data_IF_292278809852
#
_entry.id   IF_292278809852
#
_cell.length_a   1.000
_cell.length_b   1.000
_cell.length_c   1.000
_cell.angle_alpha   90.00
_cell.angle_beta   90.00
_cell.angle_gamma   90.00
#
_symmetry.space_group_name_H-M   'P 1'
#
loop_
_entity.id
_entity.type
_entity.pdbx_description
1 polymer ?
#
# COMPACT_ATOMS: atom_id res chain seq x y z
N UNK A 1 14.44 -43.66 -14.07
CA UNK A 1 15.12 -42.41 -13.36
C UNK A 1 14.57 -40.87 -14.02
N UNK A 2 14.63 -40.21 -14.92
CA UNK A 2 14.10 -39.30 -15.46
C UNK A 2 12.97 -38.66 -15.30
N UNK A 3 11.80 -39.10 -15.10
CA UNK A 3 10.43 -38.80 -15.36
C UNK A 3 10.18 -38.23 -13.86
N UNK A 4 10.72 -38.64 -12.77
CA UNK A 4 10.98 -38.60 -11.43
C UNK A 4 11.60 -37.10 -10.94
N UNK A 5 12.58 -37.13 -11.77
CA UNK A 5 13.02 -35.60 -11.67
C UNK A 5 12.60 -34.56 -12.60
N UNK A 6 11.58 -34.61 -13.53
CA UNK A 6 10.62 -33.74 -14.11
C UNK A 6 9.51 -33.36 -13.22
N UNK A 7 9.16 -34.57 -12.59
CA UNK A 7 7.85 -34.18 -11.46
C UNK A 7 8.52 -33.41 -10.26
N UNK A 8 9.72 -33.43 -10.02
CA UNK A 8 10.35 -32.99 -8.99
C UNK A 8 10.65 -31.64 -8.93
N UNK A 9 10.88 -31.36 -10.30
CA UNK A 9 11.35 -30.01 -10.94
C UNK A 9 10.13 -29.40 -11.10
N UNK A 10 8.64 -29.74 -11.51
CA UNK A 10 7.67 -29.36 -11.75
C UNK A 10 6.74 -29.02 -10.38
N UNK A 11 7.13 -29.84 -9.35
CA UNK A 11 6.70 -29.60 -8.05
C UNK A 11 7.09 -28.77 -7.00
N UNK A 12 8.45 -28.39 -7.74
CA UNK A 12 9.21 -27.16 -6.84
C UNK A 12 9.05 -25.88 -7.87
N UNK A 13 8.52 -25.54 -8.90
CA UNK A 13 7.89 -24.56 -9.82
C UNK A 13 6.79 -24.31 -9.39
N UNK A 14 5.47 -25.39 -8.86
CA UNK A 14 4.51 -25.03 -8.59
C UNK A 14 4.07 -24.73 -7.13
N UNK A 15 5.42 -24.90 -6.44
CA UNK A 15 5.50 -24.45 -5.05
C UNK A 15 6.10 -22.83 -4.92
N UNK A 16 6.69 -22.44 -5.87
CA UNK A 16 6.89 -21.34 -6.18
C UNK A 16 6.18 -20.24 -6.73
N UNK A 17 4.74 -20.81 -7.44
CA UNK A 17 3.86 -20.10 -7.94
C UNK A 17 2.78 -19.92 -6.80
N UNK A 18 3.12 -20.30 -5.80
CA UNK A 18 2.06 -20.27 -4.13
C UNK A 18 2.32 -18.71 -3.43
N UNK A 19 3.86 -18.21 -3.84
CA UNK A 19 3.96 -16.80 -2.85
C UNK A 19 3.13 -15.51 -3.51
N UNK A 20 1.87 -14.90 -3.83
CA UNK A 20 1.66 -14.24 -3.65
C UNK A 20 2.18 -13.25 -3.05
N UNK A 21 3.26 -12.51 -3.81
CA UNK A 21 4.26 -11.59 -3.18
C UNK A 21 3.18 -10.04 -2.89
N UNK A 22 3.51 -10.16 -1.49
CA UNK A 22 2.77 -8.81 -0.87
C UNK A 22 3.19 -7.61 -1.58
N UNK A 23 2.63 -6.54 -2.63
CA UNK A 23 3.02 -5.55 -2.93
C UNK A 23 2.95 -4.38 -1.53
N UNK A 24 4.66 -4.37 -1.84
CA UNK A 24 5.30 -3.19 -0.58
C UNK A 24 5.21 -1.91 -1.26
N UNK A 25 4.92 -1.12 -0.76
CA UNK A 25 5.23 0.37 -1.41
C UNK A 25 5.16 1.92 -0.20
N UNK A 26 5.59 2.65 -0.39
CA UNK A 26 6.07 3.83 0.09
C UNK A 26 4.87 5.25 -0.25
N UNK A 27 4.79 5.93 0.80
CA UNK A 27 4.46 7.35 0.56
C UNK A 27 4.90 8.12 1.40
N UNK A 28 5.59 8.99 0.45
CA UNK A 28 6.22 9.92 1.21
C UNK A 28 5.93 11.89 0.02
N UNK A 29 5.52 11.25 -0.68
CA UNK A 29 5.00 13.04 -1.43
C UNK A 29 3.79 13.60 -0.94
N UNK A 30 4.59 14.77 -0.04
CA UNK A 30 3.30 15.25 0.69
C UNK A 30 2.62 16.74 0.28
N UNK A 31 1.22 17.02 0.38
CA UNK A 31 0.44 17.65 0.16
C UNK A 31 0.91 19.39 0.36
N UNK A 32 1.74 19.72 1.42
CA UNK A 32 2.58 20.79 1.46
C UNK A 32 3.94 20.21 1.47
N UNK A 33 4.50 21.43 1.09
CA UNK A 33 6.06 21.61 0.46
C UNK A 33 6.57 22.40 1.61
N UNK A 34 7.99 22.38 2.09
CA UNK A 34 8.90 22.84 2.38
C UNK A 34 9.86 23.92 1.52
N UNK A 35 10.08 24.68 1.84
CA UNK A 35 10.85 25.23 0.34
C UNK A 35 10.91 24.40 -0.67
N UNK A 36 9.61 23.97 -1.45
CA UNK A 36 9.73 23.27 -2.44
C UNK A 36 9.50 22.02 -2.72
N UNK A 37 10.17 21.35 -1.67
CA UNK A 37 10.90 19.72 -1.17
C UNK A 37 9.34 19.45 -0.15
N UNK A 38 9.26 18.14 -0.56
CA UNK A 38 8.42 17.26 0.68
C UNK A 38 8.78 17.67 1.71
N UNK A 39 8.19 17.29 2.69
CA UNK A 39 8.47 17.48 4.34
C UNK A 39 9.19 16.20 4.61
N UNK A 40 10.22 16.24 5.12
CA UNK A 40 11.16 15.91 5.48
C UNK A 40 10.91 14.36 6.41
N UNK A 41 11.46 13.45 6.07
CA UNK A 41 11.07 12.62 7.52
C UNK A 41 9.85 11.99 7.20
N UNK A 42 8.72 11.95 6.63
CA UNK A 42 7.27 11.81 6.62
C UNK A 42 7.29 10.44 5.34
N UNK A 43 7.27 9.27 6.26
CA UNK A 43 7.28 8.06 5.45
C UNK A 43 5.95 7.10 5.53
N UNK A 44 4.84 6.98 4.72
CA UNK A 44 3.98 5.65 5.21
C UNK A 44 4.47 4.73 4.35
N UNK A 45 4.32 3.46 5.15
CA UNK A 45 3.81 2.11 4.62
C UNK A 45 2.66 2.16 4.08
N UNK A 46 2.85 1.17 2.96
CA UNK A 46 1.54 0.78 2.57
C UNK A 46 1.62 -0.96 1.66
N UNK A 47 1.20 -1.65 2.73
CA UNK A 47 1.24 -3.37 1.87
C UNK A 47 -0.50 -3.72 1.11
N UNK A 48 -0.23 -4.49 0.01
CA UNK A 48 -1.18 -5.35 -0.49
C UNK A 48 -0.57 -6.64 -0.24
N UNK A 49 -1.62 -7.39 -0.38
CA UNK A 49 -1.88 -8.81 -0.38
C UNK A 49 -2.99 -9.43 -1.04
N UNK A 50 -3.47 -9.14 -1.96
CA UNK A 50 -4.47 -9.05 -2.35
C UNK A 50 -5.96 -9.40 -1.88
N UNK A 51 -5.95 -8.94 -0.74
CA UNK A 51 -7.17 -9.64 0.33
C UNK A 51 -7.15 -7.93 0.91
N UNK A 52 -6.12 -7.71 1.71
CA UNK A 52 -5.90 -6.63 2.44
C UNK A 52 -5.24 -5.73 2.28
N UNK A 53 -5.20 -3.83 2.24
CA UNK A 53 -4.26 -3.00 2.21
C UNK A 53 -4.53 -2.71 3.60
N UNK A 54 -2.58 -2.60 4.21
CA UNK A 54 -2.33 -2.85 5.45
C UNK A 54 -1.72 -1.05 5.49
N UNK A 55 -2.00 -0.29 6.24
CA UNK A 55 -1.14 1.11 6.16
C UNK A 55 -0.76 1.55 7.57
N UNK A 56 0.45 1.63 7.54
CA UNK A 56 1.36 2.15 8.68
C UNK A 56 2.14 3.43 8.87
N UNK A 57 2.36 4.02 9.62
CA UNK A 57 2.98 5.49 9.69
C UNK A 57 4.13 5.45 10.25
N UNK A 58 5.01 5.04 9.72
CA UNK A 58 6.92 5.40 9.85
C UNK A 58 7.80 6.86 9.76
N UNK A 59 7.10 7.54 10.12
CA UNK A 59 7.70 8.61 10.06
C UNK A 59 8.33 9.08 10.99
N UNK A 60 9.53 9.25 10.94
CA UNK A 60 10.36 9.84 11.90
C UNK A 60 10.83 11.52 12.22
N UNK A 61 9.64 12.31 11.99
CA UNK A 61 9.98 13.61 12.15
C UNK A 61 8.65 14.21 12.51
N UNK A 62 7.74 13.37 13.01
CA UNK A 62 6.56 13.96 13.83
C UNK A 62 6.14 13.30 15.42
N UNK A 63 5.70 13.99 15.73
CA UNK A 63 5.19 13.82 16.99
C UNK A 63 4.85 11.95 17.32
N UNK A 64 5.47 11.10 17.93
CA UNK A 64 5.03 9.75 18.01
C UNK A 64 4.49 9.57 18.55
N UNK A 65 4.14 10.46 19.76
CA UNK A 65 2.65 9.83 20.84
C UNK A 65 1.59 10.79 20.14
N UNK A 66 1.72 11.33 19.37
CA UNK A 66 0.84 12.29 19.03
C UNK A 66 -0.18 12.35 17.22
N UNK A 67 0.85 11.63 16.80
CA UNK A 67 0.74 11.60 15.22
C UNK A 67 -0.78 10.38 15.35
N UNK A 68 -1.19 10.76 14.24
CA UNK A 68 -2.07 9.84 14.06
C UNK A 68 -3.17 9.17 12.21
N UNK A 69 -2.72 8.81 11.94
CA UNK A 69 -3.73 8.14 10.80
C UNK A 69 -5.05 8.73 11.02
N UNK A 70 -5.68 9.44 10.31
CA UNK A 70 -7.36 9.89 10.33
C UNK A 70 -7.77 9.96 9.22
N UNK A 71 -7.37 9.68 7.99
CA UNK A 71 -8.54 9.07 6.51
C UNK A 71 -7.77 8.91 5.87
N UNK A 72 -7.91 8.57 4.56
CA UNK A 72 -7.60 7.34 3.66
C UNK A 72 -8.33 7.48 2.61
N UNK A 73 -7.47 7.85 1.16
CA UNK A 73 -8.58 7.40 -0.14
C UNK A 73 -7.86 6.56 -1.10
N UNK A 74 -8.68 6.03 -2.13
CA UNK A 74 -8.58 4.67 -2.54
C UNK A 74 -9.12 5.09 -4.23
N UNK A 75 -7.96 4.49 -5.05
CA UNK A 75 -8.39 4.78 -6.40
C UNK A 75 -9.53 3.16 -6.38
N UNK A 76 -9.62 2.34 -5.10
CA UNK A 76 -10.67 1.41 -5.29
C UNK A 76 -12.07 1.92 -5.10
N UNK A 77 -13.05 1.62 -5.75
CA UNK A 77 -14.27 1.33 -5.70
C UNK A 77 -14.99 1.22 -4.51
N UNK A 78 -16.15 1.85 -4.09
CA UNK A 78 -16.49 1.67 -2.18
C UNK A 78 -16.79 0.10 -2.49
N UNK A 79 -17.68 -0.30 -2.96
CA UNK A 79 -18.08 -1.61 -3.38
C UNK A 79 -17.06 -2.96 -2.93
N UNK A 80 -15.86 -2.58 -3.35
CA UNK A 80 -14.07 -3.71 -3.17
C UNK A 80 -14.23 -3.24 -1.73
N UNK A 81 -14.60 -2.47 -0.87
CA UNK A 81 -13.95 -2.20 0.63
C UNK A 81 -14.91 -2.75 1.60
N UNK A 82 -14.67 -4.27 2.48
CA UNK A 82 -15.70 -4.41 3.06
C UNK A 82 -15.49 -3.96 4.58
N UNK A 83 -14.61 -3.25 5.33
CA UNK A 83 -14.21 -2.65 6.47
C UNK A 83 -12.59 -1.95 6.46
N UNK A 84 -12.98 -0.75 7.65
CA UNK A 84 -11.44 -0.82 7.87
C UNK A 84 -11.48 -0.42 9.32
N UNK A 85 -10.49 -0.99 9.68
CA UNK A 85 -10.08 -1.52 11.30
C UNK A 85 -8.95 -1.06 11.70
N UNK A 86 -8.88 -0.60 12.71
CA UNK A 86 -7.39 -0.14 13.39
C UNK A 86 -7.06 -1.70 14.47
N UNK A 87 -5.78 -2.07 13.85
CA UNK A 87 -5.26 -3.29 14.31
C UNK A 87 -4.51 -3.01 15.76
N UNK A 88 -3.94 -1.62 16.17
CA UNK A 88 -3.31 -1.27 17.02
C UNK A 88 -4.01 -0.40 18.17
N UNK A 89 -5.48 0.02 18.06
CA UNK A 89 -6.73 0.26 18.79
C UNK A 89 -6.76 -0.63 20.18
N UNK A 90 -5.83 -0.27 21.10
CA UNK A 90 -6.13 -0.92 22.32
C UNK A 90 -7.59 -0.43 22.97
N UNK A 91 -8.58 -1.41 23.57
CA UNK A 91 -9.50 -0.93 24.02
C UNK A 91 -10.70 0.06 23.76
N UNK A 92 -10.35 1.02 22.78
CA UNK A 92 -11.48 1.84 22.22
C UNK A 92 -10.98 1.65 20.37
N UNK A 93 -12.14 0.90 20.12
CA UNK A 93 -12.27 1.09 18.97
C UNK A 93 -12.59 2.17 18.12
N UNK A 94 -11.49 3.08 17.61
CA UNK A 94 -11.46 4.01 16.87
C UNK A 94 -12.66 3.81 15.56
N UNK A 95 -13.88 4.15 15.41
CA UNK A 95 -15.22 3.58 14.23
C UNK A 95 -14.59 4.65 12.46
N UNK A 96 -13.75 3.30 12.24
CA UNK A 96 -13.74 3.80 10.54
C UNK A 96 -14.82 3.76 10.21
N UNK A 97 -15.25 4.66 8.96
CA UNK A 97 -16.17 4.67 8.22
C UNK A 97 -15.63 3.77 6.55
N UNK A 98 -16.25 3.81 5.69
CA UNK A 98 -15.40 3.88 3.94
C UNK A 98 -16.94 4.37 3.46
N UNK A 99 -16.56 4.93 2.15
CA UNK A 99 -18.00 5.68 1.19
C UNK A 99 -17.03 5.97 0.16
N UNK A 100 -17.99 5.78 -0.95
CA UNK A 100 -17.97 6.69 -2.26
C UNK A 100 -17.62 8.23 -2.27
N UNK A 101 -16.61 8.64 -2.77
CA UNK A 101 -16.50 9.75 -3.27
C UNK A 101 -17.54 10.32 -4.15
N UNK A 102 -17.82 11.34 -4.28
CA UNK A 102 -18.92 12.07 -4.93
C UNK A 102 -17.96 12.93 -6.10
N UNK A 103 -18.36 12.91 -7.74
CA UNK A 103 -17.35 12.97 -8.34
C UNK A 103 -16.88 14.72 -8.01
N UNK A 104 -17.80 15.62 -7.45
CA UNK A 104 -17.19 16.74 -7.45
C UNK A 104 -16.21 17.16 -6.02
N UNK A 105 -15.17 16.16 -5.55
CA UNK A 105 -14.37 15.71 -5.13
C UNK A 105 -13.28 14.68 -4.87
N UNK A 106 -13.30 14.12 -6.74
CA UNK A 106 -12.43 13.12 -6.83
C UNK A 106 -11.35 13.49 -7.00
N UNK A 107 -10.87 14.76 -8.12
CA UNK A 107 -9.63 15.25 -7.35
C UNK A 107 -9.07 15.64 -6.61
N UNK A 108 -8.21 15.44 -5.72
CA UNK A 108 -7.97 15.91 -4.53
C UNK A 108 -6.05 15.94 -4.23
N UNK A 109 -6.32 17.35 -3.21
CA UNK A 109 -5.38 17.53 -3.58
C UNK A 109 -3.86 17.60 -4.03
N UNK A 110 -3.63 17.73 -5.92
CA UNK A 110 -3.01 17.84 -6.57
C UNK A 110 -2.52 16.52 -6.71
N UNK A 111 -3.33 15.22 -5.99
CA UNK A 111 -3.00 13.87 -6.25
C UNK A 111 -3.68 13.06 -7.03
N UNK A 112 -4.46 13.70 -7.90
CA UNK A 112 -5.21 13.04 -8.63
C UNK A 112 -7.43 12.47 -8.46
N UNK A 113 -7.52 11.54 -9.35
CA UNK A 113 -9.16 11.61 -8.57
C UNK A 113 -9.02 10.11 -7.41
N UNK A 114 -9.37 10.11 -6.95
CA UNK A 114 -10.08 8.90 -5.95
C UNK A 114 -11.40 8.19 -5.50
N UNK A 115 -11.92 7.28 -5.27
CA UNK A 115 -12.86 6.36 -5.63
C UNK A 115 -14.15 6.40 -4.21
N UNK A 116 -12.55 6.18 -2.81
CA UNK A 116 -13.23 5.38 -1.93
C UNK A 116 -12.73 6.22 -1.10
N UNK A 117 -13.66 6.81 0.20
CA UNK A 117 -13.03 7.47 1.40
C UNK A 117 -12.99 6.65 2.73
N UNK A 118 -12.32 6.44 3.48
CA UNK A 118 -11.96 5.83 4.20
C UNK A 118 -11.92 7.01 5.36
N UNK A 119 -12.45 7.44 6.13
CA UNK A 119 -12.57 8.28 7.33
C UNK A 119 -12.69 7.78 8.69
N UNK A 120 -11.63 8.39 9.72
CA UNK A 120 -12.08 8.12 11.22
C UNK A 120 -13.33 8.59 12.07
N UNK A 121 -14.48 8.39 12.02
CA UNK A 121 -15.40 8.87 12.40
C UNK A 121 -14.98 9.99 14.20
N UNK A 122 -13.79 8.83 14.63
CA UNK A 122 -13.47 9.71 16.32
C UNK A 122 -12.11 10.17 16.03
N UNK A 123 -12.11 11.48 15.69
CA UNK A 123 -10.66 12.49 15.58
C UNK A 123 -10.19 12.80 17.23
N UNK A 124 -11.00 12.44 18.17
CA UNK A 124 -10.10 12.78 19.45
C UNK A 124 -8.91 12.27 20.11
N UNK A 125 -7.94 13.02 20.54
CA UNK A 125 -6.84 12.33 21.22
C UNK A 125 -6.90 11.00 21.55
N UNK A 126 -7.68 10.73 22.41
CA UNK A 126 -7.74 9.55 23.31
C UNK A 126 -7.83 8.43 22.11
N UNK A 127 -7.98 8.26 20.94
CA UNK A 127 -7.87 7.72 19.79
C UNK A 127 -6.64 8.05 18.63
N UNK A 128 -6.29 8.40 18.46
CA UNK A 128 -4.21 8.50 17.99
C UNK A 128 -4.22 7.15 17.82
N UNK A 129 -3.80 6.98 16.57
CA UNK A 129 -3.23 5.33 16.20
C UNK A 129 -2.81 5.84 14.71
N UNK A 130 -1.27 5.33 14.88
CA UNK A 130 -0.27 5.65 13.81
C UNK A 130 -0.44 4.06 12.69
N UNK A 131 -1.32 3.31 13.12
CA UNK A 131 -1.76 1.72 12.49
C UNK A 131 -1.04 0.76 13.35
N UNK A 132 -1.11 -0.56 12.85
CA UNK A 132 -1.67 -0.83 11.58
C UNK A 132 -3.27 -0.25 11.25
N UNK A 133 -3.38 0.01 10.19
CA UNK A 133 -4.72 0.50 10.05
C UNK A 133 -4.82 -0.65 8.44
N UNK A 134 -5.94 -1.59 8.89
CA UNK A 134 -6.20 -2.98 7.86
C UNK A 134 -7.66 -2.45 7.29
N UNK A 135 -7.62 -2.53 5.92
CA UNK A 135 -9.09 -2.36 5.00
C UNK A 135 -8.87 -3.76 4.22
N UNK A 136 -9.88 -4.42 4.42
CA UNK A 136 -10.15 -5.74 4.28
C UNK A 136 -10.98 -5.69 3.16
N UNK A 137 -10.65 -6.26 1.69
CA UNK A 137 -11.65 -6.12 0.33
C UNK A 137 -12.42 -7.35 0.11
N UNK A 138 -13.09 -7.14 -0.75
CA UNK A 138 -14.17 -8.33 -1.07
C UNK A 138 -13.61 -9.18 -1.75
N UNK A 139 -13.90 -10.28 -1.84
CA UNK A 139 -13.69 -11.40 -2.47
C UNK A 139 -14.04 -11.19 -3.92
N UNK A 140 -15.01 -10.38 -4.13
CA UNK A 140 -14.96 -9.70 -5.72
C UNK A 140 -13.75 -8.91 -6.23
N UNK A 141 -12.82 -8.36 -5.65
CA UNK A 141 -11.62 -7.68 -5.85
C UNK A 141 -10.64 -8.95 -5.88
N UNK A 142 -10.04 -9.06 -7.39
CA UNK A 142 -9.11 -10.32 -7.88
C UNK A 142 -7.69 -9.87 -8.80
N UNK A 143 -7.70 -8.15 -8.50
CA UNK A 143 -6.63 -7.78 -9.28
C UNK A 143 -5.07 -8.10 -8.30
N UNK A 144 -4.20 -8.00 -9.12
CA UNK A 144 -3.10 -8.93 -8.45
C UNK A 144 -2.17 -7.56 -7.93
N UNK A 145 -2.47 -6.12 -8.07
CA UNK A 145 -2.42 -5.04 -7.85
C UNK A 145 -3.38 -3.82 -7.59
N UNK A 146 -3.17 -2.93 -6.99
CA UNK A 146 -4.11 -1.66 -6.80
C UNK A 146 -4.43 -0.92 -7.74
N UNK A 147 -5.57 -0.60 -7.84
CA UNK A 147 -5.97 0.35 -9.21
C UNK A 147 -4.97 1.65 -9.21
N UNK A 148 -4.50 2.37 -10.28
CA UNK A 148 -3.77 3.92 -10.01
C UNK A 148 -4.61 4.70 -10.90
N UNK A 149 -4.23 6.14 -10.28
CA UNK A 149 -4.88 7.14 -11.19
C UNK A 149 -4.41 7.31 -12.23
N UNK A 150 -4.55 8.35 -13.01
CA UNK A 150 -3.65 9.68 -13.57
C UNK A 150 -2.63 9.67 -13.50
N UNK A 151 -2.17 10.38 -12.38
CA UNK A 151 -1.09 10.63 -11.49
C UNK A 151 -0.21 9.38 -11.27
N UNK A 152 -0.38 8.19 -11.19
CA UNK A 152 0.30 7.02 -10.63
C UNK A 152 -0.20 7.06 -9.14
N UNK A 153 -1.06 7.79 -8.38
CA UNK A 153 -1.55 6.97 -7.08
C UNK A 153 -2.46 6.28 -6.83
N UNK A 154 -2.26 5.15 -6.11
CA UNK A 154 -3.51 4.32 -5.50
C UNK A 154 -4.13 4.29 -4.48
N UNK A 155 -3.74 4.89 -3.23
CA UNK A 155 -3.42 5.62 -2.18
C UNK A 155 -3.31 6.61 -1.73
N UNK A 156 -4.29 8.03 -0.67
CA UNK A 156 -3.62 8.70 -0.01
C UNK A 156 -3.77 8.54 1.31
N UNK A 157 -2.87 9.26 2.39
CA UNK A 157 -2.74 9.11 3.96
C UNK A 157 -3.07 10.17 4.15
N UNK A 158 -4.30 10.62 5.44
CA UNK A 158 -4.24 11.96 5.79
C UNK A 158 -3.19 11.75 7.54
N UNK A 159 -2.12 12.55 7.14
CA UNK A 159 -1.31 11.91 8.39
C UNK A 159 -1.66 13.51 9.63
N UNK A 160 -1.94 13.45 10.31
CA UNK A 160 -1.96 14.49 11.39
C UNK A 160 -0.98 14.36 12.82
N UNK A 161 0.22 15.09 12.97
CA UNK A 161 1.75 15.70 13.50
C UNK A 161 1.53 15.47 14.81
N UNK A 162 0.53 16.22 15.08
CA UNK A 162 0.17 16.26 16.46
C UNK A 162 0.27 18.21 16.40
N UNK A 163 0.47 17.91 17.91
CA UNK A 163 0.60 19.40 18.23
C UNK A 163 1.61 20.15 19.55
N UNK A 164 2.59 19.69 19.31
CA UNK A 164 3.97 19.51 19.80
C UNK A 164 4.69 20.66 19.48
N UNK A 165 4.94 21.91 20.70
CA UNK A 165 6.13 23.35 19.43
C UNK A 165 7.13 22.74 19.33
N UNK A 166 7.64 21.62 20.50
CA UNK A 166 9.20 21.40 20.24
C UNK A 166 9.32 20.34 18.64
N UNK A 167 8.55 19.97 18.47
CA UNK A 167 8.67 19.06 16.86
C UNK A 167 7.78 20.04 16.01
N UNK A 168 9.12 20.97 15.41
CA UNK A 168 9.09 22.10 14.08
C UNK A 168 9.37 21.24 13.07
N UNK A 169 10.21 20.06 13.27
CA UNK A 169 10.37 19.08 11.93
C UNK A 169 9.72 19.02 10.70
N UNK A 170 8.12 19.86 10.76
CA UNK A 170 7.33 19.71 9.53
C UNK A 170 6.76 20.37 9.01
N UNK A 171 7.63 21.48 9.29
CA UNK A 171 7.64 22.92 8.05
C UNK A 171 6.79 24.00 9.11
N UNK A 172 6.26 23.59 10.10
CA UNK A 172 5.17 24.24 11.21
C UNK A 172 4.01 23.90 10.33
N UNK A 173 3.65 22.86 10.10
CA UNK A 173 1.97 22.05 9.52
C UNK A 173 1.95 21.10 10.75
N UNK A 174 0.48 21.19 10.81
CA UNK A 174 -0.60 19.97 11.83
C UNK A 174 -0.72 18.73 11.19
N UNK A 175 -0.94 19.13 9.98
CA UNK A 175 -1.04 17.61 9.01
C UNK A 175 -0.90 17.72 7.71
N UNK A 176 -1.00 16.50 6.94
CA UNK A 176 -0.22 16.48 5.33
C UNK A 176 -1.04 15.33 4.60
N UNK A 177 -1.48 15.36 3.91
CA UNK A 177 -1.90 14.26 2.66
C UNK A 177 -0.72 13.74 2.16
N UNK A 178 -0.44 12.30 2.35
CA UNK A 178 0.70 11.87 1.94
C UNK A 178 0.15 10.77 0.66
N UNK A 179 0.61 11.24 -0.38
CA UNK A 179 0.65 9.96 -1.37
C UNK A 179 1.49 9.32 -1.69
N UNK A 180 1.54 8.53 -2.93
CA UNK A 180 2.58 7.79 -3.87
C UNK A 180 1.76 6.91 -4.53
N UNK A 181 2.39 6.05 -5.31
CA UNK A 181 2.47 4.86 -6.25
C UNK A 181 3.64 3.68 -5.34
N UNK A 182 3.46 2.51 -6.18
CA UNK A 182 4.39 1.24 -6.04
C UNK A 182 5.36 2.04 -7.55
N UNK A 183 6.82 1.96 -6.99
CA UNK A 183 7.45 1.87 -8.06
C UNK A 183 7.43 0.50 -8.37
N UNK A 184 7.51 0.38 -9.35
CA UNK A 184 7.57 -1.37 -9.66
C UNK A 184 8.75 -1.95 -10.09
N UNK A 185 10.11 -2.48 -9.40
CA UNK A 185 10.94 -3.40 -9.53
C UNK A 185 10.54 -4.60 -10.73
N UNK A 186 10.83 -4.09 -12.06
CA UNK A 186 10.06 -4.53 -13.49
C UNK A 186 10.02 -5.85 -13.30
N UNK A 187 10.91 -6.70 -12.51
CA UNK A 187 10.86 -7.76 -12.81
C UNK A 187 11.13 -8.72 -11.75
N UNK A 188 10.37 -9.65 -11.20
CA UNK A 188 10.91 -11.31 -10.99
C UNK A 188 9.82 -12.47 -10.72
N UNK A 189 8.51 -11.82 -10.99
CA UNK A 189 7.74 -13.00 -11.02
C UNK A 189 7.48 -13.90 -12.46
N UNK A 190 7.61 -12.72 -13.69
CA UNK A 190 7.66 -13.49 -15.17
C UNK A 190 9.08 -14.00 -15.67
N UNK A 191 9.92 -13.33 -15.42
CA UNK A 191 11.55 -13.73 -15.80
C UNK A 191 11.71 -15.00 -15.16
N UNK A 192 11.40 -15.74 -13.95
CA UNK A 192 11.79 -16.97 -13.01
C UNK A 192 10.91 -18.32 -14.16
N UNK A 193 9.97 -18.25 -14.20
CA UNK A 193 9.55 -19.62 -15.12
C UNK A 193 9.87 -19.39 -16.55
N UNK A 194 9.50 -17.65 -16.98
CA UNK A 194 10.48 -17.83 -18.21
C UNK A 194 12.23 -17.87 -18.63
N UNK A 195 12.93 -17.80 -17.94
CA UNK A 195 14.24 -18.05 -17.77
C UNK A 195 14.46 -19.95 -17.28
N UNK A 196 13.53 -20.33 -16.62
CA UNK A 196 13.36 -21.76 -16.26
C UNK A 196 13.07 -22.34 -17.48
N UNK A 197 12.01 -22.01 -18.36
CA UNK A 197 11.65 -22.87 -19.74
C UNK A 197 12.75 -22.55 -20.53
N UNK A 198 13.39 -21.60 -20.81
CA UNK A 198 14.68 -21.35 -21.73
C UNK A 198 15.76 -22.22 -21.25
N UNK A 199 16.35 -22.21 -19.96
CA UNK A 199 17.41 -23.31 -19.24
C UNK A 199 16.78 -24.97 -19.87
N UNK A 200 15.79 -25.00 -19.44
CA UNK A 200 15.54 -26.64 -19.95
C UNK A 200 15.91 -26.75 -21.32
N UNK A 201 15.20 -25.93 -22.31
CA UNK A 201 15.09 -25.59 -24.15
C UNK A 201 16.63 -25.69 -24.04
N UNK A 202 17.56 -24.92 -23.44
CA UNK A 202 18.93 -25.06 -24.03
C UNK A 202 19.52 -26.44 -23.18
N UNK A 203 19.08 -27.00 -22.09
CA UNK A 203 19.90 -28.45 -21.43
C UNK A 203 19.48 -29.29 -22.36
N UNK A 204 17.83 -29.50 -22.97
CA UNK A 204 17.52 -30.75 -24.13
C UNK A 204 18.30 -30.41 -25.44
N UNK A 205 17.93 -29.02 -26.04
CA UNK A 205 18.83 -28.75 -27.33
C UNK A 205 19.87 -29.29 -27.54
N UNK A 206 20.44 -29.12 -26.57
CA UNK A 206 22.06 -29.44 -26.46
C UNK A 206 22.26 -31.40 -26.79
N UNK A 207 21.13 -31.95 -26.07
CA UNK A 207 21.52 -33.35 -26.09
C UNK A 207 21.23 -33.93 -27.45
N UNK A 208 20.22 -33.42 -28.09
CA UNK A 208 19.88 -33.73 -29.68
C UNK A 208 20.71 -33.71 -30.68
N UNK A 209 21.80 -33.22 -30.32
CA UNK A 209 23.10 -32.76 -31.12
C UNK A 209 23.97 -33.42 -31.05
N UNK A 210 24.57 -34.53 -29.91
CA UNK A 210 25.34 -35.37 -29.68
C UNK A 210 24.40 -37.30 -30.24
#
# INVERSE_FOLDING_TARGET
>A
MRFKFIIGVLALLLLMVGTASAETFYLTNTSEKVNGENVPGIKVKVEFNGTHIIVTDESTSVDQQHASIVAMRLTLPDEYVLSVTDASANTYKSSWTHSSINNNQKNFAGFGDFSTLCDKNQKSDLYRSRGPIVIALSSSFNEPKLPRNSLGNSVLVHLQFGDNPDIITVGGKTSSWVGGGTEIPEFSTIVVPVSAILGLLFIFGRRKQE
#
